data_IF_892911234453
#
_entry.id   IF_892911234453
#
_cell.length_a   1.000
_cell.length_b   1.000
_cell.length_c   1.000
_cell.angle_alpha   90.00
_cell.angle_beta   90.00
_cell.angle_gamma   90.00
#
_symmetry.space_group_name_H-M   'P 1'
#
loop_
_entity.id
_entity.type
_entity.pdbx_description
1 polymer ?
#
# COMPACT_ATOMS: atom_id res chain seq x y z
N UNK A 1 -36.04 4.01 3.63
CA UNK A 1 -35.48 4.79 4.07
C UNK A 1 -33.87 4.71 3.93
N UNK A 2 -33.68 5.04 2.55
CA UNK A 2 -32.41 4.84 2.12
C UNK A 2 -31.72 6.02 2.77
N UNK A 3 -30.93 6.10 2.97
CA UNK A 3 -29.67 7.58 3.40
C UNK A 3 -28.23 7.27 3.58
N UNK A 4 -28.19 7.60 2.05
CA UNK A 4 -26.28 7.51 2.08
C UNK A 4 -25.23 7.00 2.32
N UNK A 5 -25.33 5.61 1.59
CA UNK A 5 -24.46 5.05 1.48
C UNK A 5 -23.20 6.05 0.76
N UNK A 6 -22.67 6.94 1.52
CA UNK A 6 -21.37 8.07 0.83
C UNK A 6 -21.01 6.92 0.19
N UNK A 7 -19.89 7.47 -0.98
CA UNK A 7 -18.82 6.32 -1.48
C UNK A 7 -17.78 6.67 -0.06
N UNK A 8 -17.29 5.78 0.35
CA UNK A 8 -15.95 5.68 1.38
C UNK A 8 -15.07 6.37 0.33
N UNK A 9 -14.62 7.31 -0.18
CA UNK A 9 -13.66 7.74 -0.79
C UNK A 9 -12.38 7.34 0.44
N UNK A 10 -12.12 6.02 0.44
CA UNK A 10 -11.06 5.80 1.28
C UNK A 10 -9.91 6.72 1.05
N UNK A 11 -9.43 7.45 2.68
CA UNK A 11 -8.56 8.44 2.92
C UNK A 11 -7.43 7.54 2.09
N UNK A 12 -6.41 8.22 1.22
CA UNK A 12 -5.27 7.27 1.23
C UNK A 12 -3.98 7.30 1.66
N UNK A 13 -4.52 6.22 2.61
CA UNK A 13 -3.71 5.93 4.32
C UNK A 13 -3.43 4.23 4.12
N UNK A 14 -2.17 4.33 3.92
CA UNK A 14 -1.78 3.02 4.42
C UNK A 14 -2.29 2.15 5.78
N UNK A 15 -3.48 1.02 5.20
CA UNK A 15 -4.22 0.48 6.34
C UNK A 15 -3.75 -0.13 6.97
N UNK A 16 -1.73 -0.37 7.06
CA UNK A 16 -1.52 -1.09 8.22
C UNK A 16 -1.37 -0.25 9.61
N UNK A 17 -0.52 0.97 9.25
CA UNK A 17 -0.13 1.66 10.36
C UNK A 17 -0.96 3.16 10.21
N UNK A 18 -2.15 3.22 9.27
CA UNK A 18 -2.88 4.10 9.56
C UNK A 18 -2.38 5.96 9.40
N UNK A 19 -1.40 5.64 8.57
CA UNK A 19 -0.32 6.87 8.06
C UNK A 19 -0.95 6.93 6.71
N UNK A 20 -1.83 8.35 6.49
CA UNK A 20 -1.84 9.32 5.02
C UNK A 20 0.04 8.81 4.34
N UNK A 21 -0.49 8.76 2.73
CA UNK A 21 0.39 8.25 1.64
C UNK A 21 0.95 10.02 1.79
N UNK A 22 2.61 9.81 1.32
CA UNK A 22 2.91 11.28 0.85
C UNK A 22 4.10 10.99 0.31
N UNK A 23 5.10 11.74 -0.18
CA UNK A 23 6.56 11.65 -0.25
C UNK A 23 7.39 10.88 0.21
N UNK A 24 7.08 11.25 1.65
CA UNK A 24 7.91 10.17 2.94
C UNK A 24 7.30 9.09 3.05
N UNK A 25 5.21 8.83 2.80
CA UNK A 25 4.83 7.12 3.09
C UNK A 25 4.84 6.99 1.86
N UNK A 26 5.28 6.29 0.84
CA UNK A 26 5.35 5.79 -0.35
C UNK A 26 4.49 4.18 -0.68
N UNK A 27 3.36 4.93 -0.81
CA UNK A 27 2.50 3.45 -1.49
C UNK A 27 2.97 2.70 -2.79
N UNK A 28 3.61 1.51 -1.68
CA UNK A 28 4.20 0.13 -2.74
C UNK A 28 2.94 -0.63 -3.07
N UNK A 29 2.51 -1.16 -4.17
CA UNK A 29 1.35 -2.02 -4.86
C UNK A 29 2.01 -3.17 -4.80
N UNK A 30 1.52 -4.74 -4.29
CA UNK A 30 1.96 -5.92 -4.37
C UNK A 30 1.39 -6.23 -6.29
N UNK A 31 2.97 -6.51 -6.43
CA UNK A 31 2.12 -6.93 -7.96
C UNK A 31 1.29 -7.88 -8.47
N UNK A 32 1.29 -9.12 -7.47
CA UNK A 32 0.45 -10.52 -7.87
C UNK A 32 -1.23 -9.93 -7.27
N UNK A 33 -1.27 -8.65 -6.68
CA UNK A 33 -2.86 -9.00 -5.98
C UNK A 33 -3.42 -7.62 -6.28
N UNK A 34 -2.68 -6.69 -6.77
CA UNK A 34 -2.87 -5.07 -6.73
C UNK A 34 -3.09 -4.31 -5.62
N UNK A 35 -2.79 -5.11 -4.07
CA UNK A 35 -2.92 -3.88 -2.69
C UNK A 35 -1.77 -3.20 -2.95
N UNK A 36 -2.19 -2.13 -1.86
CA UNK A 36 -1.33 -1.28 -1.61
C UNK A 36 -0.61 -1.21 -0.25
N UNK A 37 0.86 -1.12 0.49
CA UNK A 37 1.15 -1.07 1.63
C UNK A 37 2.09 -0.07 1.75
N UNK A 38 2.02 0.44 2.50
CA UNK A 38 3.62 1.90 2.70
C UNK A 38 4.94 0.85 2.90
N UNK A 39 5.74 1.88 2.37
CA UNK A 39 7.11 1.30 1.57
C UNK A 39 7.71 0.54 3.15
N UNK A 40 7.09 1.46 4.34
CA UNK A 40 8.10 0.60 5.52
C UNK A 40 7.09 -0.44 6.23
N UNK A 41 6.05 -0.41 5.75
CA UNK A 41 5.13 -1.54 6.45
C UNK A 41 5.39 -2.57 5.71
N UNK A 42 5.48 -2.91 4.39
CA UNK A 42 6.19 -3.57 3.82
C UNK A 42 7.61 -4.21 3.87
N UNK A 43 8.46 -3.07 3.95
CA UNK A 43 9.98 -3.23 4.64
C UNK A 43 10.00 -4.12 5.91
N UNK A 44 9.65 -4.14 6.38
CA UNK A 44 8.99 -4.93 8.15
C UNK A 44 8.82 -5.89 8.06
N UNK A 45 7.49 -6.35 6.93
CA UNK A 45 7.13 -7.70 6.85
C UNK A 45 7.93 -8.03 5.96
N UNK A 46 8.57 -7.78 4.85
CA UNK A 46 10.31 -8.21 4.25
C UNK A 46 11.01 -9.11 5.22
N UNK A 47 11.54 -8.26 6.11
CA UNK A 47 12.42 -8.71 7.41
C UNK A 47 12.27 -9.51 8.15
N UNK A 48 10.72 -9.98 8.30
CA UNK A 48 10.43 -11.70 8.54
C UNK A 48 10.79 -12.38 7.83
N UNK A 49 10.57 -12.41 7.04
CA UNK A 49 10.74 -13.52 5.69
C UNK A 49 12.27 -13.16 4.73
N UNK A 50 13.51 -13.12 5.43
CA UNK A 50 14.44 -13.04 4.96
C UNK A 50 14.36 -11.80 3.75
N UNK A 51 14.05 -10.86 3.35
CA UNK A 51 13.20 -9.97 1.77
C UNK A 51 13.37 -10.57 0.77
N UNK A 52 13.02 -11.94 1.11
CA UNK A 52 12.37 -12.84 -0.22
C UNK A 52 11.09 -12.45 -0.33
N UNK A 53 10.15 -12.81 0.24
CA UNK A 53 8.77 -12.66 0.01
C UNK A 53 7.59 -11.86 0.70
N UNK A 54 6.55 -11.45 0.22
CA UNK A 54 5.63 -10.58 1.25
C UNK A 54 3.96 -11.44 0.91
N UNK A 55 3.47 -11.67 2.17
CA UNK A 55 2.28 -12.46 2.28
C UNK A 55 1.50 -10.82 2.61
N UNK A 56 0.20 -11.11 0.74
CA UNK A 56 -0.80 -9.95 1.21
C UNK A 56 -1.84 -9.63 2.63
N UNK A 57 -1.62 -8.97 3.20
CA UNK A 57 -2.35 -9.02 5.18
C UNK A 57 -3.95 -8.90 4.58
N UNK A 58 -4.48 -8.62 3.16
CA UNK A 58 -6.20 -8.09 2.64
C UNK A 58 -6.53 -9.58 1.86
N UNK A 59 -5.52 -10.60 1.25
CA UNK A 59 -5.72 -11.54 0.51
C UNK A 59 -4.99 -13.01 0.09
N UNK A 60 -4.01 -12.15 1.62
CA UNK A 60 -3.08 -13.78 1.64
C UNK A 60 -2.08 -14.01 0.47
N UNK A 61 -2.24 -13.63 -0.63
CA UNK A 61 -1.14 -13.93 -1.59
C UNK A 61 0.20 -13.31 -1.43
N UNK A 62 0.71 -14.11 -2.06
CA UNK A 62 2.43 -13.99 -1.65
C UNK A 62 3.00 -13.35 -2.89
N UNK A 63 4.06 -12.49 -2.56
CA UNK A 63 4.74 -11.51 -3.56
C UNK A 63 6.00 -11.87 -3.38
N UNK A 64 6.54 -12.36 -4.27
CA UNK A 64 8.15 -12.46 -4.26
C UNK A 64 8.43 -11.29 -5.00
N UNK A 65 9.46 -10.61 -3.93
CA UNK A 65 10.19 -9.65 -3.83
C UNK A 65 12.25 -9.57 -3.73
N UNK A 66 12.28 -10.51 -3.45
CA UNK A 66 14.19 -10.75 -3.47
C UNK A 66 14.85 -9.68 -3.38
N UNK A 67 14.57 -8.53 -2.56
CA UNK A 67 15.51 -7.51 -2.11
C UNK A 67 14.35 -6.41 -1.15
N UNK A 68 14.87 -4.80 -0.94
CA UNK A 68 14.15 -4.34 -0.30
C UNK A 68 12.50 -3.97 -0.88
N UNK A 69 11.84 -3.62 -0.11
CA UNK A 69 10.86 -3.56 -0.54
C UNK A 69 10.36 -1.88 -1.51
N UNK A 70 11.59 -1.49 -1.86
CA UNK A 70 11.53 -0.40 -2.86
C UNK A 70 11.20 -0.98 -4.38
N UNK A 71 11.86 -1.68 -4.16
CA UNK A 71 11.63 -2.77 -5.82
C UNK A 71 10.59 -3.02 -6.39
N UNK A 72 9.08 -3.14 -5.03
CA UNK A 72 7.80 -3.05 -5.39
C UNK A 72 7.16 -1.61 -6.05
N UNK A 73 6.57 -1.83 -7.32
CA UNK A 73 5.95 -0.72 -8.05
C UNK A 73 5.24 0.59 -7.09
N UNK A 74 5.83 1.72 -6.93
CA UNK A 74 5.28 3.18 -6.65
C UNK A 74 3.53 2.92 -7.16
N UNK A 75 2.44 3.34 -6.21
CA UNK A 75 1.09 3.53 -7.32
C UNK A 75 1.07 4.98 -7.07
N UNK A 76 1.49 5.34 -8.11
CA UNK A 76 1.61 6.86 -8.82
C UNK A 76 0.16 7.73 -9.01
N UNK A 77 -1.14 6.57 -9.27
CA UNK A 77 -2.54 7.32 -9.28
C UNK A 77 -2.77 7.24 -7.61
N UNK A 78 -2.35 6.82 -6.99
CA UNK A 78 -2.76 7.24 -4.84
C UNK A 78 -2.11 8.81 -4.84
N UNK A 79 -0.79 8.96 -5.61
CA UNK A 79 0.34 10.14 -5.21
C UNK A 79 -0.22 10.94 -5.91
N UNK A 80 -1.09 10.58 -6.95
CA UNK A 80 -1.54 12.11 -7.92
C UNK A 80 -2.84 12.69 -7.41
N UNK A 81 -3.78 11.70 -6.37
CA UNK A 81 -5.03 12.15 -6.07
C UNK A 81 -4.49 13.53 -4.81
N UNK A 82 -3.25 12.95 -4.32
CA UNK A 82 -3.12 13.56 -3.32
C UNK A 82 -2.62 15.35 -3.57
N UNK A 83 -2.10 15.13 -4.32
CA UNK A 83 -1.22 16.35 -5.50
C UNK A 83 -2.93 16.99 -5.76
N UNK A 84 -4.05 16.80 -5.80
CA UNK A 84 -5.42 17.66 -7.08
C UNK A 84 -6.38 18.93 -5.72
N UNK A 85 -5.21 18.37 -4.08
CA UNK A 85 -6.12 19.47 -3.23
C UNK A 85 -5.47 20.37 -2.93
N UNK A 86 -4.98 21.23 -4.32
CA UNK A 86 -4.45 22.98 -4.58
C UNK A 86 -5.35 24.06 -4.71
#
# INVERSE_FOLDING_TARGET
MDSDTQPIISSPDCKICMREYNESIIPRMLSQCGHTICEECVGNMLKTRNNQFVSCPFCQRATLVNGPASLLPKNFALLEVMDSSV
#
